data_IF_077800008934
#
_entry.id   IF_077800008934
#
_cell.length_a   1.000
_cell.length_b   1.000
_cell.length_c   1.000
_cell.angle_alpha   90.00
_cell.angle_beta   90.00
_cell.angle_gamma   90.00
#
_symmetry.space_group_name_H-M   'P 1'
#
loop_
_entity.id
_entity.type
_entity.pdbx_description
1 polymer ?
#
# COMPACT_ATOMS: atom_id res chain seq x y z
N UNK A 1 -13.93 -15.73 20.00
CA UNK A 1 -12.81 -15.53 21.14
C UNK A 1 -13.54 -14.16 21.65
N UNK A 2 -13.70 -13.18 21.42
CA UNK A 2 -14.51 -11.84 21.71
C UNK A 2 -15.82 -11.90 22.31
N UNK A 3 -16.18 -12.30 21.68
CA UNK A 3 -18.12 -12.40 22.45
C UNK A 3 -17.74 -13.63 23.60
N UNK A 4 -16.90 -14.41 23.90
CA UNK A 4 -16.88 -15.14 25.01
C UNK A 4 -16.00 -14.64 26.07
N UNK A 5 -14.98 -13.71 25.67
CA UNK A 5 -14.41 -13.01 26.28
C UNK A 5 -15.12 -12.06 27.49
N UNK A 6 -15.75 -11.44 26.60
CA UNK A 6 -16.61 -9.99 26.94
C UNK A 6 -18.29 -10.25 27.03
N UNK A 7 -18.34 -11.79 27.29
CA UNK A 7 -19.83 -12.64 27.79
C UNK A 7 -20.66 -11.31 27.05
N UNK A 8 -20.68 -11.17 25.55
CA UNK A 8 -21.41 -10.52 24.49
C UNK A 8 -22.82 -11.55 24.37
N UNK A 9 -24.02 -11.00 24.53
CA UNK A 9 -25.34 -12.20 24.27
C UNK A 9 -25.74 -12.64 23.03
N UNK A 10 -25.81 -13.54 22.31
CA UNK A 10 -26.35 -14.04 21.35
C UNK A 10 -27.06 -12.96 20.63
N UNK A 11 -28.09 -12.75 21.10
CA UNK A 11 -28.70 -10.95 20.01
C UNK A 11 -27.81 -9.60 19.77
N UNK A 12 -27.11 -9.32 20.69
CA UNK A 12 -25.83 -8.46 20.49
C UNK A 12 -24.80 -8.97 19.66
N UNK A 13 -24.05 -9.86 19.57
CA UNK A 13 -23.24 -10.36 19.14
C UNK A 13 -23.40 -10.80 17.46
N UNK A 14 -24.94 -11.10 17.21
CA UNK A 14 -25.41 -11.31 15.99
C UNK A 14 -25.47 -10.46 15.36
N UNK A 15 -26.33 -9.17 15.80
CA UNK A 15 -26.48 -7.85 15.68
C UNK A 15 -24.67 -6.92 15.01
N UNK A 16 -24.14 -7.25 15.87
CA UNK A 16 -22.68 -6.53 15.65
C UNK A 16 -22.11 -7.13 14.41
N UNK A 17 -22.47 -8.31 14.07
CA UNK A 17 -22.17 -9.16 12.69
C UNK A 17 -22.68 -9.04 11.77
N UNK A 18 -24.20 -8.99 11.68
CA UNK A 18 -24.77 -8.16 10.85
C UNK A 18 -24.12 -6.51 10.54
N UNK A 19 -24.39 -5.82 11.07
CA UNK A 19 -23.85 -4.58 11.17
C UNK A 19 -22.37 -4.29 10.81
N UNK A 20 -21.85 -5.12 11.24
CA UNK A 20 -20.19 -5.09 10.55
C UNK A 20 -19.91 -5.80 9.38
N UNK A 21 -20.34 -6.42 8.94
CA UNK A 21 -20.64 -7.16 7.41
C UNK A 21 -21.40 -5.91 6.38
N UNK A 22 -22.74 -5.38 6.69
CA UNK A 22 -23.01 -4.79 6.03
C UNK A 22 -23.23 -3.21 6.05
N UNK A 23 -22.31 -3.08 6.88
CA UNK A 23 -21.61 -1.18 7.41
C UNK A 23 -21.47 -0.92 5.73
N UNK A 24 -21.37 0.37 5.24
CA UNK A 24 -20.99 1.08 4.24
C UNK A 24 -19.77 1.23 3.99
N UNK A 25 -18.58 1.22 5.13
CA UNK A 25 -17.27 1.28 4.90
C UNK A 25 -16.81 0.04 4.77
N UNK A 26 -17.29 -1.04 5.36
CA UNK A 26 -17.11 -2.49 4.35
C UNK A 26 -17.40 -3.07 2.95
N UNK A 27 -18.99 -2.31 2.77
CA UNK A 27 -19.09 -2.59 1.58
C UNK A 27 -18.14 -1.79 0.34
N UNK A 28 -17.56 -0.50 0.93
CA UNK A 28 -16.86 0.03 0.07
C UNK A 28 -15.56 -0.57 0.00
N UNK A 29 -15.08 -1.06 1.00
CA UNK A 29 -13.53 -1.69 1.29
C UNK A 29 -13.46 -2.84 0.22
N UNK A 30 -14.12 -4.00 0.57
CA UNK A 30 -14.18 -4.62 -0.51
C UNK A 30 -14.64 -4.32 -1.89
N UNK A 31 -15.47 -3.71 -2.29
CA UNK A 31 -15.45 -3.25 -3.64
C UNK A 31 -14.52 -2.52 -4.12
N UNK A 32 -13.45 -2.05 -3.33
CA UNK A 32 -12.32 -1.33 -3.17
C UNK A 32 -11.32 -2.26 -4.33
N UNK A 33 -11.31 -3.43 -3.03
CA UNK A 33 -10.44 -4.18 -3.34
C UNK A 33 -10.53 -5.43 -4.26
N UNK A 34 -11.83 -6.00 -4.35
CA UNK A 34 -11.68 -6.31 -5.68
C UNK A 34 -11.89 -5.75 -7.23
N UNK A 35 -12.13 -4.31 -7.12
CA UNK A 35 -11.87 -3.23 -8.10
C UNK A 35 -10.09 -3.25 -9.21
N UNK A 36 -9.27 -3.00 -7.91
CA UNK A 36 -7.91 -2.87 -8.02
C UNK A 36 -7.42 -4.48 -8.27
N UNK A 37 -8.01 -5.27 -7.61
CA UNK A 37 -7.16 -6.83 -7.93
C UNK A 37 -7.46 -7.29 -9.67
N UNK A 38 -8.97 -6.16 -10.24
CA UNK A 38 -9.73 -6.58 -11.59
C UNK A 38 -8.53 -5.40 -12.42
N UNK A 39 -8.01 -4.84 -12.07
CA UNK A 39 -7.52 -3.53 -12.58
C UNK A 39 -6.20 -4.10 -13.41
N UNK A 40 -5.87 -4.16 -11.71
CA UNK A 40 -4.43 -5.14 -12.08
C UNK A 40 -4.48 -6.38 -13.14
N UNK A 41 -5.15 -7.34 -13.02
CA UNK A 41 -5.40 -8.20 -13.50
C UNK A 41 -5.23 -7.74 -15.09
N UNK A 42 -5.94 -6.72 -15.51
CA UNK A 42 -6.06 -5.76 -16.91
C UNK A 42 -4.54 -5.39 -17.27
N UNK A 43 -3.87 -4.78 -16.08
CA UNK A 43 -2.78 -4.10 -16.27
C UNK A 43 -1.39 -5.53 -16.84
N UNK A 44 -1.58 -6.65 -15.87
CA UNK A 44 -1.13 -7.95 -16.25
C UNK A 44 -0.75 -8.66 -17.18
N UNK A 45 -2.39 -8.67 -17.99
CA UNK A 45 -2.37 -8.99 -19.14
C UNK A 45 -1.64 -8.46 -20.19
N UNK A 46 -1.78 -7.24 -20.23
CA UNK A 46 -1.30 -5.73 -21.46
C UNK A 46 0.68 -6.03 -20.93
N UNK A 47 0.83 -6.55 -20.27
CA UNK A 47 2.26 -6.46 -19.62
C UNK A 47 2.75 -5.03 -19.28
N UNK A 48 1.68 -4.30 -18.80
CA UNK A 48 2.18 -2.64 -18.79
C UNK A 48 3.38 -2.60 -17.76
N UNK A 49 3.89 -4.05 -16.42
CA UNK A 49 4.30 -3.67 -15.64
C UNK A 49 6.08 -3.70 -16.29
N UNK A 50 6.62 -4.57 -17.30
CA UNK A 50 7.61 -5.20 -18.38
C UNK A 50 7.75 -4.03 -19.45
N UNK A 51 6.77 -3.28 -20.03
CA UNK A 51 6.62 -2.16 -21.00
C UNK A 51 7.08 -0.81 -20.06
N UNK A 52 6.54 -0.89 -18.74
CA UNK A 52 7.20 0.42 -18.03
C UNK A 52 8.59 0.30 -17.62
N UNK A 53 9.15 -1.04 -17.27
CA UNK A 53 10.10 -0.82 -17.16
C UNK A 53 11.55 -0.69 -18.58
N UNK A 54 11.01 -1.32 -19.63
CA UNK A 54 11.59 -1.10 -20.65
C UNK A 54 11.86 0.69 -21.25
N UNK A 55 10.40 1.29 -20.84
CA UNK A 55 10.52 2.80 -21.19
C UNK A 55 11.33 3.61 -20.51
N UNK A 56 11.06 2.90 -18.81
CA UNK A 56 12.26 3.68 -18.28
C UNK A 56 13.53 3.64 -18.69
N UNK A 57 13.96 2.50 -18.86
CA UNK A 57 15.62 2.23 -19.18
C UNK A 57 16.05 3.12 -20.24
N UNK A 58 15.11 3.01 -21.67
CA UNK A 58 15.25 3.49 -22.56
C UNK A 58 14.77 5.14 -22.49
N UNK A 59 14.55 5.66 -21.30
CA UNK A 59 13.82 7.17 -21.36
C UNK A 59 15.40 7.80 -20.61
N UNK A 60 15.83 7.40 -19.39
CA UNK A 60 16.69 8.05 -18.68
C UNK A 60 18.17 7.33 -18.76
N UNK A 61 18.12 6.52 -18.80
CA UNK A 61 20.16 6.19 -19.95
C UNK A 61 20.81 6.33 -18.15
N UNK A 62 20.34 5.78 -16.89
CA UNK A 62 20.74 6.55 -15.93
C UNK A 62 19.99 5.69 -14.76
N UNK A 63 21.70 4.73 -14.28
CA UNK A 63 21.28 3.65 -13.36
C UNK A 63 21.23 4.10 -11.94
N UNK A 64 21.29 5.72 -11.40
CA UNK A 64 20.45 5.74 -10.29
C UNK A 64 18.90 6.25 -10.36
N UNK A 65 18.34 6.42 -11.75
CA UNK A 65 17.08 6.36 -11.89
C UNK A 65 16.39 4.38 -12.44
N UNK A 66 17.43 4.36 -12.88
CA UNK A 66 16.67 2.37 -12.91
C UNK A 66 16.92 1.99 -11.67
N UNK A 67 17.58 2.37 -10.46
CA UNK A 67 17.81 1.78 -9.38
C UNK A 67 16.69 1.99 -8.57
N UNK A 68 16.18 3.58 -8.69
CA UNK A 68 14.99 4.52 -7.75
C UNK A 68 13.97 4.39 -8.22
N UNK A 69 13.54 5.29 -9.59
CA UNK A 69 12.38 5.45 -9.90
C UNK A 69 11.69 4.52 -10.47
N UNK A 70 12.46 3.25 -11.03
CA UNK A 70 11.65 2.32 -11.76
C UNK A 70 11.18 1.30 -10.64
N UNK A 71 11.77 0.79 -9.21
CA UNK A 71 11.56 0.08 -8.78
C UNK A 71 10.07 0.87 -7.98
N UNK A 72 10.33 2.12 -7.71
CA UNK A 72 8.95 2.82 -6.86
C UNK A 72 7.72 3.03 -8.25
N UNK A 73 8.24 2.98 -9.51
CA UNK A 73 6.63 2.83 -10.33
C UNK A 73 6.56 1.56 -10.33
N UNK A 74 7.32 0.42 -10.64
CA UNK A 74 6.63 -0.63 -10.28
C UNK A 74 5.84 -1.21 -9.20
N UNK A 75 6.51 -0.71 -8.27
CA UNK A 75 5.71 -0.63 -6.71
C UNK A 75 4.70 0.13 -6.38
N UNK A 76 3.91 0.84 -7.22
CA UNK A 76 2.35 1.37 -7.57
C UNK A 76 1.50 0.24 -7.88
N UNK A 77 2.19 -0.68 -8.18
CA UNK A 77 1.47 -2.50 -8.62
C UNK A 77 1.29 -3.04 -7.13
N UNK A 78 0.79 -3.33 -6.47
CA UNK A 78 0.50 -3.63 -5.69
C UNK A 78 0.48 -5.42 -5.27
N UNK A 79 1.33 -6.00 -5.86
CA UNK A 79 2.01 -7.32 -6.11
C UNK A 79 3.44 -7.72 -5.18
N UNK A 80 3.27 -9.06 -4.21
CA UNK A 80 4.91 -9.13 -3.81
C UNK A 80 5.56 -9.27 -4.44
N UNK A 81 5.40 -10.25 -5.71
CA UNK A 81 5.91 -10.44 -6.92
C UNK A 81 6.67 -9.49 -7.59
N UNK A 82 6.58 -8.24 -7.44
CA UNK A 82 7.10 -6.87 -7.65
C UNK A 82 8.45 -6.75 -7.27
N UNK A 83 9.09 -7.67 -6.56
CA UNK A 83 10.05 -6.92 -5.81
C UNK A 83 11.30 -8.19 -6.64
N UNK A 84 10.99 -9.28 -7.19
CA UNK A 84 11.28 -9.88 -7.81
C UNK A 84 12.01 -9.73 -9.03
N UNK A 85 10.90 -8.75 -10.08
CA UNK A 85 11.44 -8.35 -11.38
C UNK A 85 12.16 -6.82 -11.17
N UNK A 86 12.07 -6.38 -9.86
CA UNK A 86 13.18 -5.23 -9.72
C UNK A 86 14.46 -5.62 -9.71
N UNK A 87 14.62 -6.63 -9.08
CA UNK A 87 15.98 -7.40 -8.07
C UNK A 87 16.74 -7.26 -9.62
N UNK A 88 16.75 -7.54 -10.50
CA UNK A 88 17.39 -7.93 -11.76
C UNK A 88 17.91 -6.70 -12.49
N UNK A 89 17.01 -5.64 -12.42
CA UNK A 89 16.63 -4.23 -12.61
C UNK A 89 18.25 -3.22 -11.81
N UNK A 90 17.83 -3.29 -10.49
CA UNK A 90 18.68 -2.63 -9.53
C UNK A 90 20.09 -3.71 -9.61
N UNK A 91 20.21 -4.84 -9.83
CA UNK A 91 21.68 -5.50 -9.92
C UNK A 91 22.55 -5.11 -10.81
N UNK A 92 21.79 -4.68 -12.26
CA UNK A 92 21.98 -4.44 -13.15
C UNK A 92 22.45 -3.01 -13.37
N UNK A 93 21.86 -2.03 -12.69
CA UNK A 93 21.89 -0.95 -12.66
C UNK A 93 23.02 -0.55 -11.48
N UNK A 94 23.15 -0.98 -10.84
CA UNK A 94 24.75 -1.28 -9.52
C UNK A 94 25.60 -1.99 -9.68
N UNK A 95 25.91 -2.69 -10.94
CA UNK A 95 26.66 -3.83 -11.05
C UNK A 95 28.37 -3.09 -10.76
N UNK A 96 28.43 -1.82 -11.51
CA UNK A 96 30.03 -1.40 -11.23
C UNK A 96 29.56 0.04 -10.07
N UNK A 97 29.40 -0.78 -8.76
CA UNK A 97 29.03 0.58 -7.59
C UNK A 97 30.21 -0.48 -6.30
N UNK A 98 30.53 0.09 -5.39
CA UNK A 98 30.75 -0.86 -4.48
C UNK A 98 30.11 -1.31 -3.46
N UNK A 99 28.58 -1.31 -3.83
CA UNK A 99 27.68 -1.47 -2.90
C UNK A 99 27.20 -2.97 -3.29
N UNK A 100 27.67 -3.43 -1.64
CA UNK A 100 27.57 -4.98 -1.37
C UNK A 100 25.87 -5.27 -1.81
N UNK A 101 26.09 -6.55 -1.19
CA UNK A 101 24.70 -7.58 -1.82
C UNK A 101 23.71 -7.62 -0.97
N UNK A 102 24.02 -7.07 -0.08
CA UNK A 102 23.08 -6.87 1.06
C UNK A 102 22.44 -5.31 1.22
N UNK A 103 23.22 -4.35 0.46
CA UNK A 103 23.11 -2.98 -0.15
C UNK A 103 21.83 -2.87 -0.95
N UNK A 104 22.03 -3.67 -2.40
CA UNK A 104 21.67 -3.95 -3.63
C UNK A 104 19.74 -4.84 -3.58
N UNK A 105 19.72 -5.35 -2.26
CA UNK A 105 18.80 -6.07 -2.40
C UNK A 105 17.99 -4.98 -1.07
N UNK A 106 18.76 -4.20 -0.18
CA UNK A 106 17.95 -3.11 0.40
C UNK A 106 17.73 -2.08 -0.90
N UNK A 107 18.27 -1.62 -1.57
CA UNK A 107 17.64 -0.57 -2.30
C UNK A 107 16.34 -0.85 -3.63
N UNK A 108 16.53 -2.46 -3.43
CA UNK A 108 15.25 -3.75 -4.52
C UNK A 108 14.22 -3.15 -3.39
N UNK A 109 14.33 -3.20 -2.41
CA UNK A 109 13.11 -3.09 -1.43
C UNK A 109 12.58 -2.10 -1.25
N UNK A 110 13.67 -0.82 -0.78
CA UNK A 110 13.52 0.48 -0.12
C UNK A 110 12.64 1.41 -1.18
N UNK A 111 12.92 1.28 -2.61
CA UNK A 111 12.65 2.18 -3.45
C UNK A 111 10.93 1.49 -3.94
N UNK A 112 11.07 0.34 -3.99
CA UNK A 112 9.85 -0.88 -4.31
C UNK A 112 8.77 -0.16 -3.36
N UNK A 113 9.26 0.55 -1.95
CA UNK A 113 8.34 0.26 -1.35
C UNK A 113 7.74 1.62 -0.56
N UNK A 114 8.33 2.39 -1.40
CA UNK A 114 8.00 3.40 -1.00
C UNK A 114 7.00 4.14 -1.72
N UNK A 115 6.01 3.45 -2.72
CA UNK A 115 4.52 3.91 -3.29
C UNK A 115 3.79 3.06 -2.21
N UNK A 116 4.13 1.74 -1.48
CA UNK A 116 3.32 1.69 0.00
C UNK A 116 2.99 2.47 1.05
N UNK A 117 4.09 3.41 0.88
CA UNK A 117 3.24 4.56 1.78
C UNK A 117 2.46 5.32 1.94
N UNK A 118 1.61 5.57 0.34
CA UNK A 118 0.65 6.46 0.07
C UNK A 118 -0.02 6.21 -1.02
N UNK A 119 0.35 5.09 -1.63
CA UNK A 119 -0.57 5.06 -2.80
C UNK A 119 -1.87 4.37 -2.65
N UNK A 120 -3.14 4.51 -2.56
CA UNK A 120 -4.08 3.91 -1.83
C UNK A 120 -4.49 2.83 -2.57
N UNK A 121 -4.08 2.34 -3.59
CA UNK A 121 -4.27 0.59 -3.89
C UNK A 121 -3.86 -0.73 -2.87
N UNK A 122 -2.98 0.24 -2.29
CA UNK A 122 -2.58 -0.89 -0.96
C UNK A 122 -3.51 -0.70 0.00
N UNK A 123 -3.57 -2.54 0.36
CA UNK A 123 -4.72 -2.76 1.34
C UNK A 123 -4.43 -2.38 2.73
N UNK A 124 -3.68 -1.71 3.32
CA UNK A 124 -3.64 -1.14 4.77
C UNK A 124 -4.08 -0.26 4.49
N UNK A 125 -3.50 0.82 3.98
CA UNK A 125 -4.22 2.36 3.52
C UNK A 125 -5.61 2.40 3.12
N UNK A 126 -6.25 1.21 2.70
CA UNK A 126 -7.80 1.23 2.60
C UNK A 126 -8.46 1.13 3.70
N UNK A 127 -7.91 -0.23 4.21
CA UNK A 127 -8.87 -0.73 5.65
C UNK A 127 -8.29 0.56 6.40
N UNK A 128 -7.08 1.01 6.92
CA UNK A 128 -6.97 2.28 7.45
C UNK A 128 -7.65 3.44 6.95
N UNK A 129 -7.87 3.64 6.17
CA UNK A 129 -9.39 4.86 5.54
C UNK A 129 -10.75 5.02 5.57
N UNK A 130 -10.96 3.59 5.75
CA UNK A 130 -12.20 2.90 5.66
C UNK A 130 -12.45 2.92 6.93
N UNK A 131 -11.53 2.56 7.99
CA UNK A 131 -11.77 2.55 9.96
C UNK A 131 -12.28 4.35 10.04
N UNK A 132 -11.94 5.35 9.03
CA UNK A 132 -11.86 6.87 9.64
C UNK A 132 -13.29 7.28 9.17
N UNK A 133 -14.06 6.19 8.86
CA UNK A 133 -15.71 6.22 8.55
C UNK A 133 -15.74 7.62 7.83
N UNK A 134 -14.64 8.32 6.91
CA UNK A 134 -15.04 9.36 5.94
C UNK A 134 -13.86 10.93 6.77
N UNK A 135 -13.68 10.43 7.78
CA UNK A 135 -12.85 11.41 8.89
C UNK A 135 -11.31 11.99 8.32
N UNK A 136 -11.07 11.09 7.16
CA UNK A 136 -9.97 11.47 6.27
C UNK A 136 -9.92 11.10 5.08
N UNK A 137 -10.31 11.87 3.87
CA UNK A 137 -9.90 11.50 2.97
C UNK A 137 -8.73 10.71 2.05
N UNK A 138 -8.46 10.13 1.22
CA UNK A 138 -7.76 9.39 0.59
C UNK A 138 -6.79 10.87 -0.17
N UNK A 139 -7.34 11.45 -0.84
CA UNK A 139 -6.78 12.87 -1.13
C UNK A 139 -5.81 13.48 -0.24
N UNK A 140 -6.58 13.81 1.03
CA UNK A 140 -5.96 14.53 1.79
C UNK A 140 -4.89 14.08 2.75
N UNK A 141 -4.97 12.10 2.79
CA UNK A 141 -3.81 11.43 3.19
C UNK A 141 -2.53 11.52 2.10
N UNK A 142 -2.97 11.06 0.95
CA UNK A 142 -1.83 11.32 0.11
C UNK A 142 -1.19 12.44 -0.14
N UNK A 143 -1.20 14.07 -0.03
CA UNK A 143 -1.12 14.92 0.57
C UNK A 143 -0.36 15.08 1.78
N UNK A 144 -0.97 14.35 2.72
CA UNK A 144 -0.14 14.63 4.37
C UNK A 144 1.18 13.61 4.32
N UNK A 145 1.11 12.54 3.21
CA UNK A 145 2.25 11.63 2.87
C UNK A 145 3.72 12.13 2.63
N UNK A 146 3.07 12.78 1.57
CA UNK A 146 4.31 13.55 0.13
C UNK A 146 5.35 13.37 1.32
N UNK A 147 5.64 14.75 2.36
CA UNK A 147 6.87 14.92 3.01
C UNK A 147 7.70 13.74 3.12
N UNK A 148 7.07 12.94 3.89
CA UNK A 148 7.41 11.40 4.19
C UNK A 148 8.20 10.74 2.77
N UNK A 149 7.39 11.07 1.57
CA UNK A 149 8.11 10.33 0.45
C UNK A 149 9.09 10.81 -0.10
N UNK A 150 9.00 12.31 0.17
CA UNK A 150 10.24 13.09 -0.21
C UNK A 150 11.37 12.64 0.87
N UNK A 151 11.37 12.68 2.09
CA UNK A 151 12.41 12.41 3.14
C UNK A 151 12.83 10.41 2.59
N UNK A 152 12.05 10.14 2.28
CA UNK A 152 12.67 8.40 1.93
C UNK A 152 13.73 8.68 0.33
N UNK A 153 13.16 9.64 -0.18
CA UNK A 153 13.79 9.53 -1.59
C UNK A 153 15.05 10.52 -1.16
N UNK A 154 15.44 11.47 -0.59
CA UNK A 154 16.29 11.81 0.46
C UNK A 154 17.40 11.31 0.80
N UNK A 155 16.75 10.06 1.71
CA UNK A 155 17.55 8.89 2.54
C UNK A 155 18.14 7.85 1.40
N UNK A 156 17.57 7.77 0.58
CA UNK A 156 17.64 6.85 -0.08
C UNK A 156 18.97 7.17 -1.48
N UNK A 157 18.40 8.56 -1.51
CA UNK A 157 19.59 9.37 -2.57
C UNK A 157 21.37 9.14 -1.54
N UNK A 158 21.39 9.74 -0.12
CA UNK A 158 22.39 10.31 0.29
C UNK A 158 22.87 9.02 1.03
N UNK A 159 22.10 7.78 1.15
CA UNK A 159 22.67 5.95 1.30
C UNK A 159 23.21 5.32 0.17
N UNK A 160 22.53 5.55 -0.45
CA UNK A 160 22.89 4.73 -1.83
C UNK A 160 23.06 5.05 -3.23
N UNK A 161 22.07 5.94 -3.52
CA UNK A 161 22.17 6.40 -4.82
C UNK A 161 23.30 7.59 -5.57
N UNK A 162 24.03 7.51 -4.58
CA UNK A 162 25.34 8.79 -4.72
C UNK A 162 26.54 7.56 -4.77
N UNK A 163 26.46 6.72 -4.81
CA UNK A 163 27.75 5.91 -4.50
C UNK A 163 27.37 5.13 -5.96
N UNK A 164 25.87 5.31 -6.51
CA UNK A 164 25.62 4.74 -7.92
C UNK A 164 26.22 5.41 -9.48
N UNK A 165 27.02 4.68 -10.27
CA UNK A 165 27.51 5.62 -11.19
C UNK A 165 26.35 5.81 -12.03
N UNK A 166 26.91 6.89 -12.61
CA UNK A 166 24.86 7.56 -13.72
C UNK A 166 25.19 6.78 -14.98
N UNK A 167 26.21 7.01 -15.41
CA UNK A 167 26.01 6.41 -17.27
C UNK A 167 25.44 4.77 -16.74
N UNK A 168 24.98 4.41 -17.50
CA UNK A 168 24.66 2.90 -18.36
C UNK A 168 25.52 1.91 -18.71
N UNK A 169 26.49 2.74 -19.95
CA UNK A 169 26.92 2.16 -21.08
C UNK A 169 26.44 1.93 -21.98
N UNK A 170 24.35 1.76 -22.00
CA UNK A 170 23.93 1.48 -23.54
C UNK A 170 23.65 2.89 -24.17
N UNK A 171 23.25 2.59 -25.29
CA UNK A 171 22.59 3.09 -25.77
C UNK A 171 21.35 2.93 -26.41
N UNK A 172 20.23 3.81 -26.20
CA UNK A 172 18.87 3.43 -26.36
C UNK A 172 18.41 3.11 -28.11
N UNK A 173 18.09 1.90 -28.27
CA UNK A 173 17.96 1.47 -29.86
C UNK A 173 16.73 2.43 -30.40
N UNK A 174 16.10 2.98 -29.71
CA UNK A 174 14.40 3.85 -29.98
C UNK A 174 14.63 5.09 -29.66
N UNK A 175 13.86 5.87 -30.62
CA UNK A 175 13.94 7.64 -29.73
C UNK A 175 12.85 7.68 -28.78
N UNK A 176 13.45 8.52 -28.14
CA UNK A 176 13.16 9.02 -26.91
C UNK A 176 11.41 9.00 -26.82
N UNK A 177 10.84 9.72 -28.11
CA UNK A 177 9.49 9.51 -28.34
C UNK A 177 8.47 8.19 -28.32
N UNK A 178 9.48 7.42 -28.42
CA UNK A 178 8.73 5.57 -28.47
C UNK A 178 8.69 5.45 -27.07
N UNK A 179 9.56 6.11 -26.31
CA UNK A 179 9.72 5.60 -24.63
C UNK A 179 8.46 5.87 -23.98
N UNK A 180 8.41 7.75 -24.19
CA UNK A 180 7.52 7.93 -23.43
C UNK A 180 6.31 7.70 -23.93
N UNK A 181 5.59 7.19 -25.05
CA UNK A 181 4.58 6.71 -25.31
C UNK A 181 4.31 5.75 -24.78
N UNK A 182 5.47 4.41 -24.40
CA UNK A 182 5.11 3.21 -23.93
C UNK A 182 5.15 3.33 -22.43
N UNK A 183 6.00 4.60 -21.96
CA UNK A 183 6.23 5.05 -20.69
C UNK A 183 4.08 5.20 -19.81
N UNK A 184 3.53 6.22 -20.55
CA UNK A 184 2.12 6.47 -21.25
C UNK A 184 1.28 5.53 -20.94
N UNK A 185 1.35 4.46 -21.87
CA UNK A 185 0.59 3.81 -21.65
C UNK A 185 0.68 2.54 -21.20
N UNK A 186 1.65 2.25 -19.96
CA UNK A 186 1.96 1.40 -18.93
C UNK A 186 1.46 1.82 -17.66
N UNK A 187 1.56 2.95 -17.76
CA UNK A 187 1.21 4.03 -16.17
C UNK A 187 -0.07 4.47 -15.87
N UNK A 188 -0.97 5.02 -17.29
CA UNK A 188 -1.78 6.30 -16.93
C UNK A 188 -2.93 5.59 -16.72
N UNK A 189 -3.08 4.03 -16.18
CA UNK A 189 -4.57 3.89 -15.50
C UNK A 189 -4.22 4.17 -14.09
N UNK A 190 -2.90 4.35 -13.09
CA UNK A 190 -2.64 4.43 -11.73
C UNK A 190 -2.35 6.01 -12.04
N UNK A 191 -2.11 6.41 -12.74
CA UNK A 191 -1.88 7.58 -12.61
C UNK A 191 -3.34 8.90 -12.44
N UNK A 192 -4.13 8.37 -13.98
CA UNK A 192 -5.53 8.56 -13.67
C UNK A 192 -6.10 8.64 -12.73
N UNK A 193 -5.93 7.32 -12.00
CA UNK A 193 -7.27 6.93 -10.80
C UNK A 193 -6.12 7.76 -9.33
N UNK A 194 -4.57 8.44 -9.43
CA UNK A 194 -4.49 9.35 -8.41
C UNK A 194 -5.22 11.00 -8.69
N UNK A 195 -4.87 10.60 -10.14
CA UNK A 195 -5.49 12.33 -10.51
C UNK A 195 -6.93 12.15 -9.96
N UNK A 196 -8.01 11.76 -10.32
CA UNK A 196 -9.28 11.54 -10.05
C UNK A 196 -9.69 11.83 -8.60
N UNK A 197 -8.76 11.09 -7.86
CA UNK A 197 -9.33 11.06 -6.26
C UNK A 197 -8.17 12.17 -5.94
N UNK A 198 -7.28 13.05 -6.20
CA UNK A 198 -6.77 13.88 -5.89
C UNK A 198 -7.49 15.55 -6.43
N UNK A 199 -7.98 15.43 -7.85
CA UNK A 199 -8.21 17.08 -8.45
C UNK A 199 -9.89 16.84 -8.21
N UNK A 200 -10.56 15.61 -8.08
CA UNK A 200 -11.70 15.50 -7.82
C UNK A 200 -12.53 14.96 -6.80
N UNK A 201 -11.60 14.42 -5.97
CA UNK A 201 -11.89 14.07 -4.60
C UNK A 201 -12.95 12.78 -4.49
N UNK A 202 -12.75 11.75 -5.94
CA UNK A 202 -13.79 10.99 -5.94
C UNK A 202 -13.50 9.92 -4.79
N UNK A 203 -14.16 9.11 -4.93
CA UNK A 203 -13.75 7.87 -3.74
C UNK A 203 -13.21 6.72 -4.65
N UNK A 204 -12.29 5.95 -4.00
CA UNK A 204 -11.03 5.52 -4.30
C UNK A 204 -11.94 4.43 -5.51
N UNK A 205 -13.13 3.63 -5.34
CA UNK A 205 -13.77 3.04 -5.88
C UNK A 205 -14.35 3.45 -7.29
N UNK A 206 -14.88 4.87 -6.70
CA UNK A 206 -15.17 5.26 -8.24
C UNK A 206 -14.44 5.24 -8.88
N UNK A 207 -13.61 5.96 -8.82
CA UNK A 207 -11.92 6.33 -9.67
C UNK A 207 -11.53 4.96 -10.14
N UNK A 208 -11.10 3.81 -9.45
CA UNK A 208 -10.66 2.63 -9.89
C UNK A 208 -11.64 2.04 -11.06
N UNK A 209 -12.93 2.16 -11.00
CA UNK A 209 -14.29 1.75 -12.09
C UNK A 209 -14.02 2.68 -13.11
N UNK A 210 -13.78 3.91 -13.28
CA UNK A 210 -13.86 5.04 -13.80
C UNK A 210 -12.53 4.41 -15.14
N UNK A 211 -11.26 3.89 -14.50
CA UNK A 211 -10.04 3.80 -14.77
C UNK A 211 -10.27 2.38 -15.61
N UNK A 212 -10.98 1.30 -14.73
CA UNK A 212 -11.54 -0.66 -15.26
C UNK A 212 -11.93 -0.29 -16.78
N UNK A 213 -13.24 0.97 -16.99
CA UNK A 213 -13.76 0.86 -18.00
C UNK A 213 -13.28 1.92 -18.90
N UNK A 214 -12.46 2.69 -18.78
CA UNK A 214 -11.42 2.82 -20.09
C UNK A 214 -10.33 2.35 -20.23
N UNK A 215 -9.97 1.70 -19.24
CA UNK A 215 -9.03 0.94 -19.92
C UNK A 215 -9.81 -0.40 -20.71
N UNK A 216 -10.70 -0.89 -20.83
CA UNK A 216 -11.50 -1.96 -21.45
C UNK A 216 -11.55 -1.06 -22.97
N UNK A 217 -12.09 -0.35 -23.76
CA UNK A 217 -11.74 0.51 -24.32
C UNK A 217 -10.44 1.02 -25.10
N UNK A 218 -9.35 1.68 -24.56
CA UNK A 218 -8.11 1.87 -24.73
C UNK A 218 -6.92 0.67 -24.93
N UNK A 219 -7.13 0.12 -24.44
CA UNK A 219 -6.67 -1.28 -24.66
C UNK A 219 -7.45 -2.67 -25.61
N UNK A 220 -8.66 -1.93 -25.55
CA UNK A 220 -9.42 -3.13 -26.82
C UNK A 220 -9.74 -4.49 -26.08
N UNK A 221 -9.93 -4.80 -24.76
CA UNK A 221 -10.62 -5.76 -23.88
C UNK A 221 -11.68 -5.82 -24.85
N UNK A 222 -11.75 -7.65 -25.00
CA UNK A 222 -12.82 -8.38 -25.62
C UNK A 222 -13.39 -9.03 -23.90
N UNK A 223 -14.99 -9.12 -24.35
CA UNK A 223 -15.33 -10.10 -23.00
C UNK A 223 -14.53 -11.14 -23.01
N UNK A 224 -14.35 -12.12 -23.88
CA UNK A 224 -13.55 -13.28 -23.74
C UNK A 224 -12.20 -13.50 -22.62
N UNK A 225 -11.58 -11.93 -22.34
CA UNK A 225 -10.46 -12.11 -21.67
C UNK A 225 -10.58 -10.91 -20.60
N UNK A 226 -12.13 -10.49 -20.13
CA UNK A 226 -12.79 -10.29 -19.29
C UNK A 226 -13.03 -11.06 -18.02
N UNK A 227 -13.64 -12.26 -18.52
CA UNK A 227 -14.24 -13.38 -17.92
C UNK A 227 -13.02 -14.21 -16.94
N UNK A 228 -12.07 -14.13 -17.26
CA UNK A 228 -10.84 -14.75 -16.13
C UNK A 228 -10.96 -14.16 -15.29
N UNK A 229 -10.96 -12.37 -15.01
CA UNK A 229 -10.52 -11.91 -14.44
C UNK A 229 -11.49 -11.28 -13.12
N UNK A 230 -12.89 -11.64 -13.54
CA UNK A 230 -13.72 -11.86 -12.80
C UNK A 230 -13.46 -12.50 -11.46
N UNK A 231 -13.14 -13.83 -11.97
CA UNK A 231 -13.29 -14.95 -11.27
C UNK A 231 -12.11 -14.72 -10.44
N UNK A 232 -10.76 -14.34 -10.73
CA UNK A 232 -9.23 -14.05 -10.49
C UNK A 232 -9.48 -13.55 -9.70
N UNK A 233 -9.97 -11.98 -10.06
CA UNK A 233 -9.67 -10.75 -9.31
C UNK A 233 -10.65 -10.73 -7.67
N UNK A 234 -11.89 -11.70 -7.24
CA UNK A 234 -12.01 -12.09 -6.43
C UNK A 234 -11.30 -12.82 -5.24
N UNK A 235 -10.05 -12.44 -5.11
CA UNK A 235 -9.45 -13.07 -3.74
C UNK A 235 -10.49 -13.86 -2.62
N UNK A 236 -10.23 -14.66 -2.68
CA UNK A 236 -11.02 -15.09 -1.16
C UNK A 236 -10.60 -15.05 0.26
N UNK A 237 -9.49 -15.09 0.22
CA UNK A 237 -8.41 -14.95 1.27
C UNK A 237 -8.57 -13.71 1.54
N UNK A 238 -8.65 -12.53 0.67
CA UNK A 238 -8.29 -11.35 0.87
C UNK A 238 -9.74 -10.33 1.42
N UNK A 239 -10.80 -11.06 0.50
CA UNK A 239 -11.50 -10.26 0.58
C UNK A 239 -12.34 -10.73 2.08
N UNK A 240 -12.09 -12.29 2.37
CA UNK A 240 -12.36 -12.73 3.50
C UNK A 240 -12.05 -12.38 4.91
N UNK A 241 -10.57 -12.12 4.82
CA UNK A 241 -10.26 -11.58 6.28
C UNK A 241 -10.51 -10.24 6.01
N UNK A 242 -10.57 -9.21 5.12
CA UNK A 242 -11.00 -7.97 5.34
C UNK A 242 -12.40 -7.83 5.98
N UNK A 243 -13.11 -8.93 5.50
CA UNK A 243 -14.72 -8.60 5.90
C UNK A 243 -14.88 -9.03 7.85
N UNK A 244 -14.04 -9.95 7.71
CA UNK A 244 -14.17 -10.29 9.31
C UNK A 244 -13.18 -9.91 10.71
N UNK A 245 -12.20 -8.87 9.32
CA UNK A 245 -11.13 -7.43 9.97
C UNK A 245 -12.80 -6.67 10.80
N UNK A 246 -13.70 -6.38 9.90
CA UNK A 246 -14.55 -5.57 9.67
C UNK A 246 -15.36 -5.42 11.03
N UNK A 247 -16.11 -6.84 10.44
CA UNK A 247 -16.50 -7.38 11.80
C UNK A 247 -16.25 -6.93 13.41
N UNK A 248 -14.80 -7.83 12.94
CA UNK A 248 -14.41 -7.53 14.51
C UNK A 248 -14.32 -6.06 14.92
N UNK A 249 -13.93 -5.19 14.41
CA UNK A 249 -13.72 -3.89 14.85
C UNK A 249 -15.51 -4.28 15.04
N UNK A 250 -16.20 -4.08 14.53
CA UNK A 250 -18.09 -3.79 15.17
C UNK A 250 -18.07 -4.50 16.26
N UNK A 251 -17.78 -5.40 16.60
CA UNK A 251 -18.02 -6.29 17.58
C UNK A 251 -17.18 -6.00 19.15
N UNK A 252 -15.88 -5.56 18.75
CA UNK A 252 -15.28 -4.66 19.74
C UNK A 252 -15.98 -3.52 20.22
N UNK A 253 -17.11 -2.55 19.52
CA UNK A 253 -17.26 -1.50 19.49
C UNK A 253 -18.50 -2.08 19.83
N UNK A 254 -18.97 -2.36 19.84
CA UNK A 254 -20.34 -3.53 21.01
C UNK A 254 -20.30 -3.92 22.70
N UNK A 255 -18.53 -4.42 22.60
CA UNK A 255 -17.65 -3.99 23.77
C UNK A 255 -18.13 -3.70 24.80
N UNK A 256 -17.87 -2.05 24.29
CA UNK A 256 -17.90 -1.09 24.95
C UNK A 256 -16.46 -0.47 25.12
N UNK A 257 -15.71 -1.82 25.19
CA UNK A 257 -13.99 -1.18 25.53
C UNK A 257 -13.57 -0.07 24.87
N UNK A 258 -13.52 0.54 23.81
CA UNK A 258 -12.95 1.38 22.82
C UNK A 258 -13.36 2.83 23.66
N UNK A 259 -14.89 2.62 24.40
CA UNK A 259 -15.08 3.69 25.01
C UNK A 259 -14.26 4.17 26.35
N UNK A 260 -14.26 3.33 27.12
CA UNK A 260 -13.26 2.69 28.81
C UNK A 260 -11.64 3.41 28.15
N UNK A 261 -11.30 2.82 27.17
CA UNK A 261 -9.50 3.17 26.64
C UNK A 261 -9.35 4.98 27.46
N UNK A 262 -9.97 5.72 26.40
CA UNK A 262 -9.44 6.95 27.52
C UNK A 262 -9.08 7.19 28.91
N UNK A 263 -10.23 6.62 29.61
CA UNK A 263 -9.49 7.02 30.99
C UNK A 263 -8.57 5.93 31.46
N UNK A 264 -8.39 4.63 30.38
CA UNK A 264 -7.21 3.86 31.26
C UNK A 264 -5.79 4.14 30.63
N UNK A 265 -6.13 4.95 29.72
CA UNK A 265 -4.51 5.85 29.08
C UNK A 265 -4.60 6.89 29.97
N UNK A 266 -5.46 7.68 30.18
CA UNK A 266 -5.13 9.15 31.28
C UNK A 266 -4.05 8.29 32.59
N UNK A 267 -4.56 6.95 32.93
CA UNK A 267 -3.78 6.27 34.03
C UNK A 267 -2.31 6.74 33.58
N UNK A 268 -2.26 6.27 32.47
CA UNK A 268 -0.44 6.27 31.97
C UNK A 268 0.49 6.76 32.38
N UNK A 269 1.71 7.05 32.77
CA UNK A 269 2.73 8.01 33.08
C UNK A 269 3.47 8.23 31.60
N UNK A 270 2.75 7.99 30.42
CA UNK A 270 3.24 8.57 29.62
C UNK A 270 2.74 8.92 28.44
N UNK A 271 2.91 9.87 27.69
CA UNK A 271 1.66 10.91 26.83
C UNK A 271 0.33 9.50 25.81
N UNK A 272 -0.49 9.66 25.81
CA UNK A 272 -0.95 8.64 25.19
C UNK A 272 -1.41 8.24 23.77
N UNK A 273 -0.63 9.19 22.76
CA UNK A 273 0.14 9.50 21.29
C UNK A 273 1.46 8.48 21.37
N UNK A 274 1.81 7.99 22.42
CA UNK A 274 3.49 7.96 22.43
C UNK A 274 2.81 6.47 22.75
N UNK A 275 2.08 5.77 23.69
CA UNK A 275 1.54 4.78 23.29
C UNK A 275 1.24 3.85 22.60
N UNK A 276 0.60 4.55 21.41
CA UNK A 276 -0.08 3.87 20.15
C UNK A 276 0.82 3.80 19.25
N UNK A 277 1.85 4.74 19.15
CA UNK A 277 3.44 4.67 18.21
C UNK A 277 4.13 3.63 18.45
N UNK A 278 4.45 3.55 19.75
CA UNK A 278 4.91 1.84 20.41
C UNK A 278 4.44 0.69 20.05
N UNK A 279 2.66 0.95 20.37
CA UNK A 279 1.99 -0.11 19.44
C UNK A 279 2.12 -0.24 18.04
N UNK A 280 1.80 0.46 17.19
CA UNK A 280 2.14 0.47 15.96
C UNK A 280 3.15 -0.10 15.04
N UNK A 281 5.06 0.73 15.92
CA UNK A 281 6.04 0.03 15.65
C UNK A 281 6.00 -1.62 16.33
N UNK A 282 5.77 -1.85 17.18
CA UNK A 282 6.27 -3.17 17.79
C UNK A 282 5.01 -4.15 17.53
N UNK A 283 3.71 -4.13 17.46
CA UNK A 283 3.01 -4.71 17.04
C UNK A 283 2.61 -4.99 15.25
N UNK A 284 3.25 -4.03 14.45
CA UNK A 284 3.55 -4.28 13.16
C UNK A 284 4.36 -5.32 12.70
N UNK A 285 5.83 -5.04 13.71
CA UNK A 285 6.81 -6.24 13.09
C UNK A 285 6.26 -7.42 14.17
N UNK A 286 5.78 -7.39 14.71
CA UNK A 286 5.35 -9.27 15.50
C UNK A 286 3.95 -9.60 14.81
N UNK A 287 2.75 -8.65 14.26
CA UNK A 287 1.74 -8.90 14.09
C UNK A 287 1.10 -8.78 12.48
N UNK A 288 2.21 -7.97 11.73
CA UNK A 288 1.71 -7.26 10.84
C UNK A 288 0.83 -5.67 11.00
N UNK A 289 1.45 -5.09 9.57
CA UNK A 289 0.05 -3.57 9.67
C UNK A 289 -0.76 -3.53 9.57
N UNK A 290 -1.87 -4.71 8.83
CA UNK A 290 -3.00 -5.05 8.59
C UNK A 290 -4.31 -5.34 10.23
N UNK A 291 -3.23 -5.88 10.81
CA UNK A 291 -4.08 -6.40 11.94
C UNK A 291 -3.72 -5.20 13.08
N UNK A 292 -2.13 -4.16 13.15
CA UNK A 292 -2.66 -3.07 14.06
C UNK A 292 -3.10 -1.83 13.87
N UNK A 293 -3.25 -1.66 12.27
CA UNK A 293 -4.36 -0.72 11.97
C UNK A 293 -5.64 -1.01 12.56
N UNK A 294 -6.47 -2.23 12.20
CA UNK A 294 -7.63 -2.62 12.78
C UNK A 294 -8.07 -2.88 13.74
N UNK A 295 -6.53 -2.79 14.63
CA UNK A 295 -7.04 -3.17 15.94
C UNK A 295 -7.00 -1.43 16.66
N UNK A 296 -5.83 -0.93 16.34
CA UNK A 296 -5.26 0.14 17.13
C UNK A 296 -5.69 1.50 16.54
N UNK A 297 -5.82 1.63 15.50
CA UNK A 297 -6.47 2.86 14.62
C UNK A 297 -7.65 3.36 15.13
N UNK A 298 -8.85 2.85 15.60
CA UNK A 298 -10.11 3.26 15.56
C UNK A 298 -9.81 3.22 17.29
N UNK A 299 -9.33 3.28 18.16
CA UNK A 299 -9.20 3.41 19.76
C UNK A 299 -8.27 4.47 19.65
N UNK A 300 -7.22 4.69 18.69
CA UNK A 300 -6.05 5.93 19.29
C UNK A 300 -7.26 6.98 18.21
N UNK A 301 -7.65 6.90 17.51
CA UNK A 301 -8.79 8.05 16.79
C UNK A 301 -9.55 8.21 17.49
N UNK A 302 -10.67 7.86 18.47
CA UNK A 302 -11.14 8.28 19.52
C UNK A 302 -11.00 8.64 20.48
N UNK A 303 -9.14 8.01 20.93
CA UNK A 303 -9.00 8.29 22.40
C UNK A 303 -8.59 10.16 22.39
N UNK A 304 -7.59 10.04 21.14
CA UNK A 304 -6.61 10.98 20.98
C UNK A 304 -7.40 11.97 20.31
N UNK A 305 -8.49 11.99 19.30
CA UNK A 305 -8.89 13.17 18.22
C UNK A 305 -10.63 12.69 18.28
N UNK A 306 -11.39 12.83 19.54
CA UNK A 306 -12.52 12.61 19.16
C UNK A 306 -13.67 13.70 18.59
N UNK A 307 -14.23 13.16 17.89
CA UNK A 307 -15.11 14.45 16.64
C UNK A 307 -14.10 14.91 15.92
N UNK A 308 -12.94 14.81 15.71
CA UNK A 308 -11.90 15.65 14.61
C UNK A 308 -11.25 14.75 13.76
N UNK A 309 -10.90 15.23 12.72
CA UNK A 309 -10.47 14.73 11.60
C UNK A 309 -9.28 13.85 11.32
N UNK A 310 -8.71 14.46 12.83
CA UNK A 310 -7.09 13.29 13.33
C UNK A 310 -6.40 13.10 12.05
N UNK A 311 -6.42 13.83 11.19
CA UNK A 311 -5.19 13.48 10.04
C UNK A 311 -4.02 13.63 10.37
N UNK A 312 -3.40 14.72 11.54
CA UNK A 312 -1.91 14.33 11.66
C UNK A 312 -1.79 12.98 12.39
N UNK A 313 -2.54 12.94 13.66
CA UNK A 313 -2.15 11.25 14.20
C UNK A 313 -2.34 10.53 13.38
N UNK A 314 -3.42 10.39 12.32
CA UNK A 314 -4.16 9.22 11.33
C UNK A 314 -2.30 9.01 10.35
N UNK A 315 -1.88 10.19 10.07
CA UNK A 315 -0.53 10.36 9.27
C UNK A 315 0.50 9.62 9.99
N UNK A 316 0.61 10.10 11.42
CA UNK A 316 2.35 9.67 12.18
C UNK A 316 1.75 8.06 12.65
N UNK A 317 0.72 7.41 12.66
CA UNK A 317 0.31 5.92 13.34
C UNK A 317 1.02 5.46 12.03
N UNK A 318 0.44 5.97 10.49
CA UNK A 318 0.46 5.11 9.11
C UNK A 318 1.97 5.39 8.86
N UNK A 319 2.98 6.35 9.30
CA UNK A 319 4.19 6.63 8.41
C UNK A 319 5.21 5.68 10.10
N UNK A 320 4.96 5.29 11.26
CA UNK A 320 5.49 4.10 12.41
C UNK A 320 4.83 2.92 11.98
N UNK A 321 3.84 2.61 11.05
CA UNK A 321 3.31 0.96 10.49
C UNK A 321 4.28 0.76 9.22
N UNK A 322 4.06 1.88 8.64
CA UNK A 322 5.16 1.77 7.35
C UNK A 322 6.82 1.27 7.48
N UNK A 323 7.18 2.25 8.84
CA UNK A 323 8.43 2.06 8.87
C UNK A 323 9.01 0.44 9.50
N UNK A 324 7.57 0.53 10.35
CA UNK A 324 7.85 -0.86 11.24
C UNK A 324 8.03 -2.43 10.07
N UNK A 325 6.84 -2.41 9.68
CA UNK A 325 6.19 -2.73 8.23
C UNK A 325 8.13 -3.45 7.20
N UNK A 326 8.70 -2.27 7.20
CA UNK A 326 9.76 -2.19 6.62
C UNK A 326 11.25 -3.11 7.09
N UNK A 327 11.39 -3.52 8.37
CA UNK A 327 12.34 -4.20 8.96
C UNK A 327 11.48 -5.08 10.03
N UNK A 328 10.31 -5.15 9.10
CA UNK A 328 9.67 -6.98 10.08
C UNK A 328 9.94 -7.86 9.19
N UNK A 329 10.40 -9.09 9.61
CA UNK A 329 10.98 -10.26 9.53
C UNK A 329 9.19 -11.46 8.91
N UNK A 330 8.08 -10.56 9.28
CA UNK A 330 6.83 -11.08 8.62
C UNK A 330 6.48 -10.37 7.16
N UNK A 331 7.52 -9.54 7.04
CA UNK A 331 7.13 -8.89 5.54
C UNK A 331 7.57 -10.16 4.76
N UNK A 332 6.51 -9.92 3.61
CA UNK A 332 6.65 -11.14 2.64
C UNK A 332 7.60 -10.84 1.38
N UNK A 333 7.50 -9.26 1.36
CA UNK A 333 8.09 -8.96 0.07
C UNK A 333 9.70 -8.81 0.36
N UNK A 334 10.11 -8.63 1.72
CA UNK A 334 12.01 -8.41 2.24
C UNK A 334 12.05 -9.98 2.46
N UNK A 335 11.31 -10.99 2.34
CA UNK A 335 11.84 -12.44 2.49
C UNK A 335 12.34 -12.92 1.01
N UNK A 336 11.13 -12.88 0.07
CA UNK A 336 11.70 -12.70 -0.78
C UNK A 336 12.91 -12.04 -1.76
N UNK A 337 12.65 -11.16 -1.37
CA UNK A 337 14.14 -9.61 -1.59
C UNK A 337 15.38 -10.62 -1.69
N UNK A 338 15.32 -11.32 -0.23
CA UNK A 338 16.72 -11.54 0.22
C UNK A 338 17.00 -13.68 -0.09
N UNK A 339 15.80 -13.88 -0.21
CA UNK A 339 15.72 -14.83 -1.18
C UNK A 339 16.01 -15.02 -2.77
N UNK A 340 16.47 -13.89 -3.45
CA UNK A 340 16.37 -13.34 -4.70
C UNK A 340 17.69 -12.84 -4.51
N UNK A 341 17.85 -12.49 -3.63
CA UNK A 341 19.53 -11.75 -3.48
C UNK A 341 20.55 -12.74 -2.76
N UNK A 342 20.03 -14.22 -2.48
CA UNK A 342 20.50 -15.02 -1.30
C UNK A 342 21.25 -14.96 -0.45
N UNK A 343 20.82 -13.56 0.77
CA UNK A 343 21.45 -13.41 1.88
C UNK A 343 20.35 -13.79 3.03
N UNK A 344 20.72 -13.67 4.09
CA UNK A 344 19.65 -13.99 5.27
C UNK A 344 19.10 -12.33 5.46
N UNK A 345 17.86 -12.90 6.08
CA UNK A 345 17.09 -11.43 7.08
C UNK A 345 17.73 -11.27 7.67
#
# INVERSE_FOLDING_TARGET
ATILLYGLSPDVAIHGIIKGATARATIETLVVFYSITFLQRMMEKRKNLSNAQVAMNGLFNNNRVNASIVPFLLGMLPAASTVLICGPIVRESVKDSDLSVPEQACITSYFRHISEAFVPTYTSIFIALGITEGRVSAGTFILAMLPMVAALFAVGWIFYLRRVPKDTGMVPDQPKGYYWKLLAQSIWAIALTIALILIFNLPVWGAVWICILLNVFVNHFNGKELVPFIRTAFETRLLLSTLLIMIFKELLTETGVITSLPEFFSALPIPTFLVFVLLFLFGTIVAGTQAIIVLCMPMAMEVITPGHTGLALFTLLMCIGYVAMQISPTHICLVLCSEDYKISL
#
